data_IF_455709183347
#
_entry.id   IF_455709183347
#
_cell.length_a   1.000
_cell.length_b   1.000
_cell.length_c   1.000
_cell.angle_alpha   90.00
_cell.angle_beta   90.00
_cell.angle_gamma   90.00
#
_symmetry.space_group_name_H-M   'P 1'
#
loop_
_entity.id
_entity.type
_entity.pdbx_description
1 polymer ?
#
# COMPACT_ATOMS: atom_id res chain seq x y z
N UNK A 1 8.28 17.34 -1.91
CA UNK A 1 8.45 16.16 -0.94
C UNK A 1 9.78 15.95 -1.07
N UNK A 2 10.23 15.50 0.16
CA UNK A 2 11.56 14.39 0.42
C UNK A 2 11.12 13.80 1.06
N UNK A 3 11.65 12.52 1.36
CA UNK A 3 11.71 11.28 2.13
C UNK A 3 12.91 10.34 2.24
N UNK A 4 13.74 9.90 3.46
CA UNK A 4 14.80 9.12 3.55
C UNK A 4 14.19 7.96 4.42
N UNK A 5 14.59 6.64 3.54
CA UNK A 5 14.44 5.43 4.49
C UNK A 5 16.02 4.53 4.35
N UNK A 6 15.62 4.31 5.78
CA UNK A 6 17.08 3.26 6.08
C UNK A 6 16.53 2.17 6.47
N UNK A 7 17.85 1.32 6.31
CA UNK A 7 17.64 -0.56 6.79
C UNK A 7 16.96 -1.09 6.00
N UNK A 8 15.62 -1.89 7.15
CA UNK A 8 15.29 -2.82 6.83
C UNK A 8 13.63 -1.82 6.36
N UNK A 9 13.49 -1.21 6.96
CA UNK A 9 12.60 -0.29 6.20
C UNK A 9 12.40 -0.41 4.50
N UNK A 10 13.31 -0.08 4.12
CA UNK A 10 13.67 -0.16 2.37
C UNK A 10 12.73 -1.17 1.86
N UNK A 11 12.84 -2.52 2.61
CA UNK A 11 12.19 -3.91 1.79
C UNK A 11 10.85 -3.87 2.76
N UNK A 12 10.52 -3.47 3.54
CA UNK A 12 8.79 -3.25 4.08
C UNK A 12 8.77 -2.31 3.11
N UNK A 13 8.72 -1.29 2.70
CA UNK A 13 8.30 -0.37 1.50
C UNK A 13 8.12 -0.88 0.55
N UNK A 14 9.34 -1.78 -0.25
CA UNK A 14 9.56 -2.56 -1.29
C UNK A 14 8.31 -3.79 -1.75
N UNK A 15 7.81 -4.19 0.23
CA UNK A 15 7.02 -5.21 -0.05
C UNK A 15 5.18 -4.78 -0.11
N UNK A 16 5.39 -3.44 0.53
CA UNK A 16 4.07 -2.56 0.23
C UNK A 16 3.67 -2.28 -1.53
N UNK A 17 4.69 -1.58 -1.75
CA UNK A 17 4.58 -1.38 -3.21
C UNK A 17 4.19 -2.62 -4.31
N UNK A 18 4.78 -3.40 -3.68
CA UNK A 18 4.29 -5.02 -4.33
C UNK A 18 2.80 -5.25 -4.53
N UNK A 19 2.85 -5.58 -3.00
CA UNK A 19 0.57 -5.50 -2.66
C UNK A 19 0.59 -4.68 -3.44
N UNK A 20 0.60 -3.50 -3.52
CA UNK A 20 -0.35 -2.41 -4.26
C UNK A 20 -0.35 -2.77 -5.82
N UNK A 21 0.77 -2.91 -6.32
CA UNK A 21 0.84 -3.80 -8.07
C UNK A 21 -0.07 -4.72 -8.46
N UNK A 22 -0.66 -5.25 -7.25
CA UNK A 22 -1.15 -6.69 -7.28
C UNK A 22 -3.17 -6.13 -7.78
N UNK A 23 -3.02 -4.54 -7.25
CA UNK A 23 -4.65 -4.02 -6.77
C UNK A 23 -5.03 -3.42 -8.07
N UNK A 24 -3.81 -2.55 -8.40
CA UNK A 24 -4.09 -1.41 -9.23
C UNK A 24 -2.75 -0.95 -10.33
N UNK A 25 -2.72 -0.73 -11.90
CA UNK A 25 -1.52 -0.15 -12.41
C UNK A 25 -1.30 0.69 -12.11
N UNK A 26 -2.07 2.01 -11.40
CA UNK A 26 -1.73 3.12 -10.91
C UNK A 26 -1.20 3.36 -9.63
N UNK A 27 -0.29 4.43 -9.35
CA UNK A 27 -0.11 4.30 -7.80
C UNK A 27 0.16 5.82 -7.27
N UNK A 28 -0.60 6.46 -6.21
CA UNK A 28 -0.60 7.77 -5.78
C UNK A 28 0.56 7.84 -4.33
N UNK A 29 1.27 9.15 -4.82
CA UNK A 29 2.15 9.02 -3.47
C UNK A 29 1.55 10.56 -2.63
N UNK A 30 0.78 10.70 -1.99
CA UNK A 30 0.16 11.84 -0.80
C UNK A 30 1.07 12.29 0.12
N UNK A 31 2.10 12.83 -0.17
CA UNK A 31 2.78 13.41 1.18
C UNK A 31 1.59 14.59 2.10
N UNK A 32 1.76 13.68 3.62
CA UNK A 32 0.27 14.17 4.35
C UNK A 32 1.01 14.61 5.86
N UNK A 33 0.89 15.25 6.47
CA UNK A 33 1.50 15.78 7.59
C UNK A 33 1.71 14.59 8.66
N UNK A 34 0.79 13.63 8.78
CA UNK A 34 1.26 12.33 9.38
C UNK A 34 2.02 11.23 8.73
N UNK A 35 2.62 11.54 7.56
CA UNK A 35 3.01 10.78 6.89
C UNK A 35 2.68 10.34 5.71
N UNK A 36 3.54 9.73 4.97
CA UNK A 36 3.37 9.36 3.27
C UNK A 36 2.47 8.40 3.10
N UNK A 37 1.38 8.60 2.48
CA UNK A 37 0.03 7.44 1.98
C UNK A 37 0.70 6.83 0.47
N UNK A 38 0.73 5.74 0.56
CA UNK A 38 0.59 5.19 -0.92
C UNK A 38 -0.46 4.31 -0.95
N UNK A 39 -0.79 4.91 -2.00
CA UNK A 39 -2.79 4.27 -2.27
C UNK A 39 -2.57 3.63 -4.09
N UNK A 40 -3.29 2.70 -3.92
CA UNK A 40 -4.03 2.53 -5.32
C UNK A 40 -5.16 1.85 -5.48
N UNK A 41 -6.40 2.38 -7.07
CA UNK A 41 -7.33 1.64 -6.68
C UNK A 41 -7.48 0.85 -8.26
N UNK A 42 -8.12 -0.13 -8.09
CA UNK A 42 -8.25 -0.92 -9.54
C UNK A 42 -8.67 -0.04 -10.60
N UNK A 43 -9.11 -1.12 -11.64
CA UNK A 43 -9.61 -0.16 -13.04
C UNK A 43 -10.70 0.12 -13.08
N UNK A 44 -11.88 -0.69 -12.49
CA UNK A 44 -13.55 -0.57 -12.18
C UNK A 44 -13.56 0.36 -11.10
N UNK A 45 -12.50 0.81 -9.80
CA UNK A 45 -12.61 1.66 -8.85
C UNK A 45 -13.87 0.84 -7.83
N UNK A 46 -13.52 -0.40 -7.59
CA UNK A 46 -14.19 -1.54 -6.82
C UNK A 46 -13.49 -1.78 -5.66
N UNK A 47 -12.19 -2.06 -5.82
CA UNK A 47 -10.97 -2.19 -4.93
C UNK A 47 -9.99 -1.13 -4.77
N UNK A 48 -9.77 -0.45 -3.24
CA UNK A 48 -8.99 0.25 -2.82
C UNK A 48 -8.19 -0.35 -2.08
N UNK A 49 -6.62 0.32 -2.04
CA UNK A 49 -5.57 -0.38 -1.34
C UNK A 49 -4.59 0.89 -0.59
N UNK A 50 -4.55 1.08 0.41
CA UNK A 50 -3.43 2.19 1.10
C UNK A 50 -2.72 1.85 2.53
N UNK A 51 -1.35 2.13 2.19
CA UNK A 51 -0.18 2.23 3.05
C UNK A 51 -0.46 3.20 3.72
N UNK A 52 0.38 3.66 4.72
CA UNK A 52 0.43 4.80 5.52
C UNK A 52 1.69 4.71 5.91
N UNK A 53 2.49 5.41 5.73
CA UNK A 53 4.08 5.17 6.65
C UNK A 53 4.09 6.85 7.31
N UNK A 54 4.10 6.19 8.47
CA UNK A 54 4.31 7.24 9.82
C UNK A 54 5.59 8.40 9.54
N UNK A 55 5.73 9.11 9.66
CA UNK A 55 6.83 10.24 9.83
C UNK A 55 8.55 9.45 10.11
N UNK A 56 7.83 8.71 11.51
CA UNK A 56 8.65 7.56 12.08
C UNK A 56 9.51 6.58 11.48
N UNK A 57 8.90 6.28 10.33
CA UNK A 57 9.01 4.88 9.50
C UNK A 57 10.65 5.65 8.65
N UNK A 58 10.46 7.30 8.42
CA UNK A 58 11.66 7.61 7.77
C UNK A 58 12.49 8.25 8.66
N UNK A 59 14.01 7.95 7.98
CA UNK A 59 15.19 8.92 8.88
C UNK A 59 15.00 10.28 8.94
N UNK A 60 13.93 10.73 7.44
CA UNK A 60 14.29 12.07 7.06
C UNK A 60 12.70 12.39 6.44
N UNK A 61 11.38 13.44 7.03
CA UNK A 61 10.42 13.00 6.40
C UNK A 61 10.09 14.44 5.95
N UNK A 62 10.49 15.13 4.79
CA UNK A 62 10.05 16.63 4.50
C UNK A 62 8.62 16.48 3.13
N UNK A 63 7.25 16.56 3.78
CA UNK A 63 6.53 16.91 2.99
C UNK A 63 6.86 17.89 2.14
N UNK A 64 7.20 19.27 2.17
CA UNK A 64 7.00 20.54 1.92
C UNK A 64 8.80 20.83 0.83
N UNK A 65 8.58 20.15 -0.12
CA UNK A 65 9.51 20.83 -1.21
C UNK A 65 10.72 22.07 -0.31
N UNK A 66 10.44 23.04 0.27
CA UNK A 66 10.70 24.47 0.15
C UNK A 66 11.80 24.25 1.60
N UNK A 67 11.53 23.39 2.23
CA UNK A 67 12.20 23.05 3.55
C UNK A 67 13.67 21.95 2.82
N UNK A 68 14.66 22.57 2.72
CA UNK A 68 15.65 22.01 2.37
C UNK A 68 16.53 21.94 3.65
N UNK A 69 16.60 20.56 4.60
CA UNK A 69 17.31 20.26 5.55
C UNK A 69 18.24 18.90 4.52
N UNK A 70 19.63 19.38 5.11
CA UNK A 70 20.84 18.76 4.59
C UNK A 70 20.75 17.36 4.95
N UNK A 71 21.19 16.52 4.16
CA UNK A 71 21.19 15.02 5.40
C UNK A 71 22.34 14.60 4.66
N UNK A 72 22.77 13.32 5.79
CA UNK A 72 23.78 13.02 6.28
C UNK A 72 23.97 11.89 5.15
N UNK A 73 25.10 11.18 4.71
CA UNK A 73 25.78 10.35 3.56
C UNK A 73 25.86 9.41 4.42
N UNK A 74 24.66 8.53 4.74
CA UNK A 74 24.56 7.10 4.84
C UNK A 74 25.15 6.37 4.20
N UNK A 75 24.96 4.89 4.12
CA UNK A 75 25.00 3.92 3.50
C UNK A 75 23.83 3.00 3.63
N UNK A 76 23.17 2.59 2.47
CA UNK A 76 22.09 1.16 2.85
C UNK A 76 20.49 2.31 3.04
N UNK A 77 20.68 3.15 2.01
CA UNK A 77 19.34 4.08 1.89
C UNK A 77 18.67 4.18 1.00
N UNK A 78 17.13 4.27 0.80
CA UNK A 78 16.60 4.66 0.05
C UNK A 78 16.32 6.16 0.00
N UNK A 79 16.45 7.14 -0.73
CA UNK A 79 15.96 8.86 -1.16
C UNK A 79 14.41 8.64 -1.91
N UNK A 80 13.47 9.68 -2.04
CA UNK A 80 12.45 9.78 -2.18
C UNK A 80 12.34 11.26 -2.65
N UNK A 81 12.15 11.67 -3.84
CA UNK A 81 12.14 13.50 -3.48
C UNK A 81 11.34 13.80 -5.29
N UNK A 82 10.54 14.74 -5.15
CA UNK A 82 10.07 14.96 -5.45
C UNK A 82 11.09 16.66 -6.64
N UNK A 83 11.02 16.49 -7.65
CA UNK A 83 11.45 17.68 -8.54
C UNK A 83 10.46 18.03 -9.33
N UNK A 84 9.62 18.67 -8.83
CA UNK A 84 8.44 19.84 -9.07
C UNK A 84 9.02 20.47 -10.80
N UNK A 85 9.94 21.34 -11.13
CA UNK A 85 9.77 21.91 -12.70
C UNK A 85 10.15 20.52 -13.72
N UNK A 86 10.78 19.24 -13.26
CA UNK A 86 10.59 18.53 -14.37
C UNK A 86 9.83 17.58 -14.29
N UNK A 87 8.67 17.79 -13.52
CA UNK A 87 7.79 16.58 -13.22
C UNK A 87 8.37 14.89 -12.96
N UNK A 88 9.07 15.03 -12.19
CA UNK A 88 9.75 14.07 -11.68
C UNK A 88 9.73 13.30 -10.49
N UNK A 89 9.31 12.37 -9.85
CA UNK A 89 9.72 11.22 -8.47
C UNK A 89 10.81 10.93 -9.13
N UNK A 90 11.89 11.13 -7.83
CA UNK A 90 13.66 10.44 -7.68
C UNK A 90 13.18 9.53 -6.49
N UNK A 91 13.60 8.27 -6.87
CA UNK A 91 14.22 7.12 -6.28
C UNK A 91 15.71 7.24 -6.00
N UNK A 92 16.21 7.36 -4.97
CA UNK A 92 17.61 7.10 -5.19
C UNK A 92 18.25 5.90 -4.15
N UNK A 93 19.16 5.00 -4.59
CA UNK A 93 19.61 3.80 -4.02
C UNK A 93 20.82 4.39 -3.70
N UNK A 94 21.04 4.39 -1.94
CA UNK A 94 22.68 4.11 -1.55
C UNK A 94 22.56 3.37 -1.55
N UNK A 95 23.47 2.31 -2.09
CA UNK A 95 23.96 1.11 -2.06
C UNK A 95 25.38 1.09 -1.54
N UNK A 96 25.65 -0.25 -0.65
CA UNK A 96 27.38 0.00 -0.88
C UNK A 96 28.32 0.03 -1.39
N UNK A 97 29.60 0.57 -1.32
CA UNK A 97 30.61 0.40 -1.87
C UNK A 97 30.47 1.76 -2.67
N UNK A 98 29.87 2.77 -2.20
CA UNK A 98 29.46 4.06 -2.55
C UNK A 98 28.75 4.15 -3.91
N UNK A 99 28.21 2.84 -4.47
CA UNK A 99 27.00 2.76 -5.73
C UNK A 99 25.59 3.18 -5.50
N UNK A 100 25.29 4.38 -5.99
CA UNK A 100 24.34 5.29 -6.32
C UNK A 100 23.60 4.84 -7.30
N UNK A 101 22.07 4.02 -6.96
CA UNK A 101 21.20 3.87 -8.50
C UNK A 101 20.21 5.25 -8.39
N UNK A 102 19.79 5.52 -9.63
CA UNK A 102 18.56 6.67 -9.65
C UNK A 102 17.80 6.66 -10.27
N UNK A 103 16.70 6.17 -10.10
CA UNK A 103 15.47 5.90 -11.13
C UNK A 103 14.83 7.31 -10.72
N UNK A 104 14.34 8.30 -12.26
CA UNK A 104 13.78 8.90 -12.17
C UNK A 104 12.13 8.89 -13.33
N UNK A 105 11.23 8.55 -12.62
CA UNK A 105 9.42 8.14 -12.85
C UNK A 105 9.20 9.85 -13.15
N UNK A 106 8.89 9.43 -14.43
CA UNK A 106 7.44 10.78 -14.30
C UNK A 106 6.14 10.50 -13.83
N UNK A 107 5.83 12.01 -13.30
CA UNK A 107 4.33 11.81 -12.55
C UNK A 107 3.32 13.15 -13.28
N UNK A 108 2.15 12.33 -13.00
CA UNK A 108 0.99 13.20 -13.37
C UNK A 108 0.50 13.94 -11.81
N UNK A 109 -0.23 15.14 -11.48
CA UNK A 109 -0.61 15.89 -10.72
C UNK A 109 -1.75 15.47 -10.67
N UNK A 110 -2.68 14.70 -9.61
CA UNK A 110 -4.09 14.57 -9.58
C UNK A 110 -4.47 14.90 -8.03
N UNK A 111 -6.03 15.01 -8.07
CA UNK A 111 -7.09 15.16 -6.69
C UNK A 111 -6.54 13.99 -5.89
N UNK A 112 -6.36 14.25 -4.80
CA UNK A 112 -5.78 13.00 -3.51
C UNK A 112 -6.66 11.46 -3.80
N UNK A 113 -6.37 10.58 -3.93
CA UNK A 113 -7.52 9.48 -3.99
C UNK A 113 -7.82 9.06 -2.71
N UNK A 114 -8.99 9.18 -2.65
CA UNK A 114 -9.55 9.16 -0.89
C UNK A 114 -10.73 8.35 -1.14
N UNK A 115 -10.67 7.22 -0.46
CA UNK A 115 -11.82 5.81 -0.07
C UNK A 115 -12.54 6.67 1.08
N UNK A 116 -13.97 7.03 1.14
CA UNK A 116 -14.40 7.11 2.33
C UNK A 116 -15.08 6.20 2.59
N UNK A 117 -14.52 5.28 3.86
CA UNK A 117 -15.03 4.08 4.27
C UNK A 117 -14.87 4.38 5.76
N UNK A 118 -16.09 4.75 6.05
CA UNK A 118 -16.04 4.38 8.05
C UNK A 118 -16.26 2.77 8.48
N UNK A 119 -15.01 2.86 8.69
CA UNK A 119 -14.57 1.20 8.99
C UNK A 119 -14.99 1.11 10.56
N UNK A 120 -15.39 2.16 11.11
CA UNK A 120 -15.88 2.03 12.71
C UNK A 120 -17.27 1.82 12.70
N UNK A 121 -17.80 1.77 11.78
CA UNK A 121 -19.51 1.67 11.06
C UNK A 121 -19.61 0.20 10.80
N UNK A 122 -18.40 -0.38 10.77
CA UNK A 122 -19.00 -2.05 10.18
C UNK A 122 -19.82 -2.93 10.90
N UNK A 123 -20.73 -3.34 10.85
CA UNK A 123 -21.60 -4.30 11.96
C UNK A 123 -20.85 -5.69 11.99
N UNK A 124 -20.06 -6.21 11.09
CA UNK A 124 -18.82 -7.20 11.30
C UNK A 124 -17.67 -6.85 10.93
N UNK A 125 -17.24 -7.34 12.52
CA UNK A 125 -15.33 -7.07 12.35
C UNK A 125 -14.60 -8.72 12.29
N UNK A 126 -13.64 -8.74 11.74
CA UNK A 126 -13.41 -10.58 12.03
C UNK A 126 -11.73 -9.87 12.07
N UNK A 127 -11.00 -10.76 13.44
CA UNK A 127 -9.86 -9.73 13.44
C UNK A 127 -8.86 -11.49 13.64
N UNK A 128 -7.81 -12.00 12.51
CA UNK A 128 -7.35 -13.46 12.66
C UNK A 128 -5.71 -13.14 12.60
N UNK A 129 -5.17 -13.78 12.59
CA UNK A 129 -3.23 -13.65 12.31
C UNK A 129 -3.15 -13.70 10.76
N UNK A 130 -2.58 -13.02 10.06
CA UNK A 130 -2.12 -13.18 8.84
C UNK A 130 -1.95 -14.59 8.10
N UNK A 131 -0.88 -15.06 8.76
CA UNK A 131 -0.28 -16.44 8.70
C UNK A 131 -1.35 -17.69 8.65
N UNK A 132 -2.56 -17.50 9.33
CA UNK A 132 -3.42 -18.33 9.57
C UNK A 132 -4.98 -17.67 7.89
N UNK A 133 -5.05 -16.78 8.16
CA UNK A 133 -5.63 -16.46 6.50
C UNK A 133 -4.87 -16.96 5.60
N UNK A 134 -3.41 -16.77 5.32
CA UNK A 134 -2.09 -17.41 4.36
C UNK A 134 -2.31 -19.22 4.42
N UNK A 135 -3.03 -19.71 5.22
CA UNK A 135 -2.35 -21.06 5.69
C UNK A 135 -4.14 -21.68 5.37
N UNK A 136 -5.06 -20.90 5.21
CA UNK A 136 -6.46 -21.12 4.05
C UNK A 136 -6.73 -21.11 3.08
N UNK A 137 -6.40 -19.70 2.48
CA UNK A 137 -5.89 -19.56 1.04
C UNK A 137 -5.45 -20.84 -0.14
N UNK A 138 -4.25 -21.25 1.09
CA UNK A 138 -3.59 -22.17 0.03
C UNK A 138 -4.42 -23.16 -0.47
N UNK A 139 -5.71 -23.66 -0.11
CA UNK A 139 -6.55 -24.27 -0.67
C UNK A 139 -7.36 -23.93 -1.27
N UNK A 140 -7.87 -22.80 -2.04
CA UNK A 140 -8.29 -22.23 -3.12
C UNK A 140 -7.14 -22.18 -4.24
N UNK A 141 -7.58 -23.14 -5.32
CA UNK A 141 -7.24 -22.64 -6.86
C UNK A 141 -6.81 -21.20 -6.98
N UNK A 142 -5.33 -21.39 -7.71
CA UNK A 142 -4.76 -20.22 -7.92
C UNK A 142 -5.51 -19.51 -9.41
N UNK A 143 -6.21 -20.31 -9.64
CA UNK A 143 -7.44 -19.51 -10.58
C UNK A 143 -8.67 -18.94 -10.17
N UNK A 144 -8.91 -19.12 -8.51
CA UNK A 144 -10.03 -18.69 -8.26
C UNK A 144 -10.51 -16.88 -7.95
N UNK A 145 -10.98 -16.79 -8.89
CA UNK A 145 -11.33 -15.39 -9.00
C UNK A 145 -12.39 -14.85 -7.61
N UNK A 146 -13.06 -15.08 -7.56
CA UNK A 146 -13.87 -15.06 -6.14
C UNK A 146 -14.27 -15.80 -4.88
N UNK A 147 -14.33 -15.38 -3.40
CA UNK A 147 -14.34 -16.19 -2.19
C UNK A 147 -14.94 -15.49 -1.24
N UNK A 148 -16.43 -16.30 -0.89
CA UNK A 148 -17.55 -15.99 0.09
C UNK A 148 -16.62 -16.28 1.41
N UNK A 149 -17.07 -15.07 1.93
CA UNK A 149 -16.92 -15.25 3.40
C UNK A 149 -18.40 -15.04 4.23
N UNK A 150 -18.45 -15.99 4.70
CA UNK A 150 -20.08 -16.59 5.87
C UNK A 150 -19.25 -16.90 7.05
N UNK A 151 -20.51 -15.91 8.51
CA UNK A 151 -19.86 -15.93 9.32
C UNK A 151 -21.52 -16.66 10.04
N UNK A 152 -20.91 -17.42 11.10
CA UNK A 152 -22.44 -18.21 11.77
C UNK A 152 -22.12 -18.12 13.52
N UNK A 153 -23.01 -17.98 14.54
CA UNK A 153 -22.11 -18.48 16.10
C UNK A 153 -21.35 -18.95 16.45
N UNK A 154 -21.09 -19.80 15.41
CA UNK A 154 -20.09 -21.34 15.69
C UNK A 154 -18.95 -21.04 14.77
N UNK A 155 -19.04 -20.25 13.52
CA UNK A 155 -18.05 -21.00 12.36
C UNK A 155 -18.12 -19.71 11.71
N UNK A 156 -16.73 -19.84 11.32
CA UNK A 156 -16.41 -19.02 9.93
C UNK A 156 -16.13 -19.55 8.88
N UNK A 157 -16.76 -19.37 7.48
CA UNK A 157 -16.65 -20.30 6.57
C UNK A 157 -15.89 -19.70 5.17
N UNK A 158 -14.93 -19.99 4.41
CA UNK A 158 -14.54 -19.23 3.18
C UNK A 158 -14.95 -20.79 1.66
N UNK A 159 -15.76 -20.45 1.04
CA UNK A 159 -16.37 -21.11 0.25
C UNK A 159 -15.37 -20.30 -1.01
N UNK A 160 -15.37 -21.40 -2.53
CA UNK A 160 -15.48 -20.85 -3.68
C UNK A 160 -16.73 -20.00 -3.95
N UNK A 161 -16.91 -19.19 -5.25
CA UNK A 161 -18.14 -18.36 -5.43
C UNK A 161 -18.27 -19.16 -6.42
N UNK A 162 -19.52 -19.45 -7.04
CA UNK A 162 -19.96 -20.43 -8.33
C UNK A 162 -21.61 -19.56 -8.82
N UNK A 163 -21.27 -18.97 -9.60
CA UNK A 163 -21.92 -17.81 -10.39
C UNK A 163 -23.33 -18.60 -10.61
N UNK A 164 -23.77 -19.77 -10.48
CA UNK A 164 -25.02 -20.43 -10.91
C UNK A 164 -25.60 -20.25 -9.17
N UNK A 165 -25.03 -20.16 -7.96
CA UNK A 165 -25.35 -19.58 -6.45
C UNK A 165 -25.91 -18.54 -6.54
N UNK A 166 -27.32 -18.37 -6.52
CA UNK A 166 -28.43 -17.19 -6.63
C UNK A 166 -28.34 -16.52 -5.01
N UNK A 167 -26.95 -15.98 -4.80
CA UNK A 167 -26.88 -15.40 -3.60
C UNK A 167 -26.60 -13.71 -3.47
N UNK A 168 -27.44 -12.96 -3.56
CA UNK A 168 -27.33 -11.28 -3.70
C UNK A 168 -26.56 -10.37 -2.88
N UNK A 169 -25.97 -11.13 -1.98
CA UNK A 169 -25.18 -10.72 -0.91
C UNK A 169 -23.69 -10.15 -1.54
N UNK A 170 -24.10 -9.04 -2.26
CA UNK A 170 -22.18 -8.99 -2.59
C UNK A 170 -21.39 -7.98 -1.12
N UNK A 171 -20.49 -8.74 -0.54
CA UNK A 171 -19.66 -8.15 0.59
C UNK A 171 -18.39 -7.44 0.55
N UNK A 172 -18.49 -6.64 1.14
CA UNK A 172 -17.68 -5.55 1.26
C UNK A 172 -16.23 -6.07 1.90
N UNK A 173 -15.05 -6.73 1.04
CA UNK A 173 -14.65 -6.90 2.24
C UNK A 173 -13.04 -5.89 3.04
N UNK A 174 -12.95 -5.78 3.77
CA UNK A 174 -12.06 -5.06 4.48
C UNK A 174 -11.28 -5.72 5.28
N UNK A 175 -10.00 -5.75 4.37
CA UNK A 175 -8.75 -6.63 4.88
C UNK A 175 -8.24 -4.94 5.71
N UNK A 176 -7.53 -5.15 6.79
CA UNK A 176 -7.05 -4.09 7.21
C UNK A 176 -5.76 -5.00 7.97
N UNK A 177 -4.86 -5.35 7.72
CA UNK A 177 -3.47 -5.72 7.43
C UNK A 177 -3.01 -4.44 9.36
N UNK A 178 -2.61 -4.73 10.08
CA UNK A 178 -1.66 -4.06 11.55
C UNK A 178 -0.37 -4.56 11.12
#
# INVERSE_FOLDING_TARGET
MKCVIEGNGIKVFGKAVHALSRIGDEIWLDPLEKGLAVRTVNSSQSAYACFCFTPLFFQQYIPDPDIQKDCERSVDKCEISINIPNSRVIFQFHCRHGITKTYNLGYQECEALQAVFPAHLSPNILMAQSKLLGDIVVHFPVSQEEVTLSISSFKVTLKTFCEEENSKETFVVFIVVH
#
